data_IF_390479955767
#
_entry.id   IF_390479955767
#
_cell.length_a   1.000
_cell.length_b   1.000
_cell.length_c   1.000
_cell.angle_alpha   90.00
_cell.angle_beta   90.00
_cell.angle_gamma   90.00
#
_symmetry.space_group_name_H-M   'P 1'
#
loop_
_entity.id
_entity.type
_entity.pdbx_description
1 polymer ?
#
# COMPACT_ATOMS: atom_id res chain seq x y z
N UNK A 1 11.86 -2.81 49.77
CA UNK A 1 11.55 -1.47 48.53
C UNK A 1 11.95 -1.39 47.27
N UNK A 2 11.60 -1.80 46.61
CA UNK A 2 12.30 -2.44 44.95
C UNK A 2 11.32 -1.42 44.37
N UNK A 3 12.06 -0.60 43.77
CA UNK A 3 10.93 0.39 42.61
C UNK A 3 11.21 -0.28 41.22
N UNK A 4 10.20 -1.08 40.71
CA UNK A 4 9.96 -1.36 38.99
C UNK A 4 9.73 -0.25 38.44
N UNK A 5 10.88 0.49 38.25
CA UNK A 5 10.36 1.35 36.87
C UNK A 5 10.73 0.68 35.75
N UNK A 6 10.00 -0.25 35.17
CA UNK A 6 9.44 -0.36 33.69
C UNK A 6 8.54 0.57 33.25
N UNK A 7 10.08 1.81 32.49
CA UNK A 7 9.35 2.55 31.43
C UNK A 7 9.11 1.21 30.29
N UNK A 8 7.58 1.64 29.98
CA UNK A 8 7.08 0.91 28.73
C UNK A 8 7.44 1.60 28.26
N UNK A 9 8.59 1.62 27.12
CA UNK A 9 8.41 1.82 25.82
C UNK A 9 7.26 2.10 25.16
N UNK A 10 6.12 2.97 24.99
CA UNK A 10 5.16 2.96 23.91
C UNK A 10 6.11 2.81 22.35
N UNK A 11 5.87 1.76 21.83
CA UNK A 11 6.52 1.90 20.80
C UNK A 11 5.83 2.91 20.08
N UNK A 12 6.07 4.20 19.91
CA UNK A 12 5.47 5.28 19.10
C UNK A 12 5.07 4.96 17.46
N UNK A 13 3.54 4.88 17.27
CA UNK A 13 3.06 4.37 15.84
C UNK A 13 2.88 5.34 14.88
N UNK A 14 3.55 5.24 14.00
CA UNK A 14 3.18 5.92 12.36
C UNK A 14 2.59 5.57 11.67
N UNK A 15 1.64 6.27 11.42
CA UNK A 15 0.12 6.13 10.01
C UNK A 15 1.11 6.47 9.15
N UNK A 16 0.93 5.86 8.01
CA UNK A 16 1.01 6.08 6.75
C UNK A 16 -0.27 6.25 5.95
N UNK A 17 -0.80 7.53 5.84
CA UNK A 17 -2.30 7.37 5.14
C UNK A 17 -2.31 7.81 3.61
N UNK A 18 -3.54 6.85 3.64
CA UNK A 18 -3.79 6.53 1.81
C UNK A 18 -5.12 7.32 1.52
N UNK A 19 -5.65 7.71 0.31
CA UNK A 19 -6.90 8.62 0.57
C UNK A 19 -7.95 8.20 1.36
N UNK A 20 -8.11 7.10 1.17
CA UNK A 20 -9.54 6.31 1.73
C UNK A 20 -9.18 6.84 3.55
N UNK A 21 -8.11 6.76 4.13
CA UNK A 21 -7.94 7.45 5.14
C UNK A 21 -8.42 8.93 6.07
N UNK A 22 -7.89 9.65 4.53
CA UNK A 22 -8.94 11.00 5.07
C UNK A 22 -9.85 11.58 4.41
N UNK A 23 -10.82 10.32 3.72
CA UNK A 23 -12.63 10.37 4.08
C UNK A 23 -12.62 9.67 5.05
N UNK A 24 -11.84 8.74 6.12
CA UNK A 24 -12.64 8.15 7.06
C UNK A 24 -12.25 9.23 8.36
N UNK A 25 -11.92 10.07 7.92
CA UNK A 25 -11.56 11.39 8.96
C UNK A 25 -10.31 10.90 9.89
N UNK A 26 -9.72 9.96 9.76
CA UNK A 26 -8.16 9.38 10.64
C UNK A 26 -7.42 10.34 10.83
N UNK A 27 -6.80 11.28 10.09
CA UNK A 27 -5.72 12.21 10.63
C UNK A 27 -6.50 13.11 11.82
N UNK A 28 -7.81 13.34 11.56
CA UNK A 28 -8.70 13.91 12.61
C UNK A 28 -8.77 13.67 14.49
N UNK A 29 -8.61 12.30 14.40
CA UNK A 29 -8.74 11.12 15.93
C UNK A 29 -7.22 11.17 16.02
N UNK A 30 -7.44 11.72 17.75
CA UNK A 30 -5.95 11.29 18.29
C UNK A 30 -4.69 11.95 17.89
N UNK A 31 -3.95 11.84 18.48
CA UNK A 31 -2.75 11.97 18.38
C UNK A 31 -0.97 11.39 17.90
N UNK A 32 -1.87 11.17 16.80
CA UNK A 32 -0.77 9.63 16.05
C UNK A 32 -0.14 10.62 15.25
N UNK A 33 1.51 10.27 14.66
CA UNK A 33 2.30 10.81 13.93
C UNK A 33 1.56 10.68 12.66
N UNK A 34 1.19 11.11 12.22
CA UNK A 34 0.68 10.67 10.39
C UNK A 34 1.51 11.56 9.17
N UNK A 35 1.72 10.50 8.36
CA UNK A 35 1.99 10.71 7.43
C UNK A 35 1.71 10.34 5.89
N UNK A 36 1.41 10.91 4.53
CA UNK A 36 1.31 10.72 3.59
C UNK A 36 2.17 11.20 2.25
N UNK A 37 1.93 11.56 0.95
CA UNK A 37 2.00 12.07 -0.15
C UNK A 37 1.68 12.96 -0.63
N UNK A 38 2.23 13.54 -1.99
CA UNK A 38 1.64 14.60 -2.34
C UNK A 38 0.68 14.41 -3.04
N UNK A 39 0.89 13.04 -4.35
CA UNK A 39 -0.14 12.01 -5.08
C UNK A 39 -1.03 12.16 -4.38
N UNK A 40 -0.98 11.74 -3.18
CA UNK A 40 -2.54 11.18 -2.50
C UNK A 40 -3.33 12.55 -1.82
N UNK A 41 -2.29 13.31 -1.66
CA UNK A 41 -2.92 14.97 -1.33
C UNK A 41 -3.79 15.27 -1.91
N UNK A 42 -3.01 15.36 -3.86
CA UNK A 42 -3.66 15.93 -4.67
C UNK A 42 -5.23 14.74 -5.15
N UNK A 43 -5.21 14.13 -4.84
CA UNK A 43 -6.38 13.02 -4.78
C UNK A 43 -7.84 13.76 -4.10
N UNK A 44 -6.88 14.08 -2.77
CA UNK A 44 -8.36 14.22 -1.60
C UNK A 44 -8.37 15.25 -1.93
N UNK A 45 -7.30 16.43 -2.07
CA UNK A 45 -8.29 17.42 -2.36
C UNK A 45 -9.22 18.21 -3.76
N UNK A 46 -9.01 17.03 -5.03
CA UNK A 46 -10.02 17.22 -5.81
C UNK A 46 -10.86 16.33 -5.23
N UNK A 47 -11.67 15.91 -4.06
CA UNK A 47 -12.69 15.73 -3.47
C UNK A 47 -13.39 16.34 -2.32
N UNK A 48 -12.34 17.77 -2.45
CA UNK A 48 -13.20 18.96 -1.38
C UNK A 48 -12.82 18.65 0.42
N UNK A 49 -11.55 18.08 0.39
CA UNK A 49 -10.99 18.15 2.01
C UNK A 49 -9.97 19.27 1.85
N UNK A 50 -10.56 20.28 2.76
CA UNK A 50 -9.80 21.50 2.99
C UNK A 50 -8.33 21.22 3.41
N UNK A 51 -7.27 21.72 2.44
CA UNK A 51 -5.94 21.60 2.57
C UNK A 51 -5.24 21.90 3.88
N UNK A 52 -5.88 23.21 4.51
CA UNK A 52 -5.12 23.85 5.97
C UNK A 52 -5.49 22.38 6.86
N UNK A 53 -6.55 22.04 7.00
CA UNK A 53 -6.58 20.97 8.20
C UNK A 53 -5.87 20.06 8.05
N UNK A 54 -5.65 19.47 6.83
CA UNK A 54 -4.37 18.31 6.57
C UNK A 54 -2.75 18.59 7.17
N UNK A 55 -2.07 20.36 6.57
CA UNK A 55 -0.69 20.36 6.73
C UNK A 55 -0.53 20.56 8.74
N UNK A 56 -1.45 20.88 9.28
CA UNK A 56 -1.31 20.98 10.55
C UNK A 56 -0.79 19.57 11.59
N UNK A 57 -1.39 18.48 11.09
CA UNK A 57 -1.09 16.98 11.32
C UNK A 57 -0.89 15.67 10.76
N UNK A 58 -0.49 16.32 9.50
CA UNK A 58 -0.29 15.60 8.48
C UNK A 58 1.20 15.55 8.02
N UNK A 59 2.02 14.79 7.93
CA UNK A 59 4.00 14.90 7.31
C UNK A 59 3.38 14.54 5.85
N UNK A 60 3.73 15.48 5.00
CA UNK A 60 3.65 15.56 3.46
C UNK A 60 5.53 14.99 3.22
N UNK A 61 5.69 13.89 2.38
CA UNK A 61 6.94 13.01 2.47
C UNK A 61 7.01 12.41 0.84
N UNK A 62 8.21 11.98 0.18
CA UNK A 62 8.51 11.81 -0.85
C UNK A 62 9.34 10.69 -1.10
N UNK A 63 8.89 10.17 -1.39
CA UNK A 63 9.18 8.31 -1.70
C UNK A 63 10.46 8.15 -2.45
N UNK A 64 11.78 7.36 -1.85
CA UNK A 64 12.90 7.35 -2.42
C UNK A 64 13.22 6.66 -3.83
N UNK A 65 13.42 6.96 -5.17
CA UNK A 65 13.84 5.80 -6.41
C UNK A 65 13.89 4.16 -6.15
N UNK A 66 14.60 3.88 -4.83
CA UNK A 66 15.02 3.16 -4.74
C UNK A 66 13.47 2.05 -4.21
N UNK A 67 12.39 2.55 -3.35
CA UNK A 67 11.78 2.20 -2.86
C UNK A 67 10.43 2.21 -3.56
N UNK A 68 10.03 2.97 -4.77
CA UNK A 68 9.13 3.41 -6.01
C UNK A 68 9.96 1.88 -7.09
N UNK A 69 10.83 1.67 -6.91
CA UNK A 69 11.38 0.16 -8.47
C UNK A 69 10.91 -0.91 -7.01
N UNK A 70 10.89 -1.06 -6.09
CA UNK A 70 11.06 -2.11 -5.03
C UNK A 70 9.39 -2.64 -5.15
N UNK A 71 8.63 -1.21 -5.15
CA UNK A 71 7.45 -1.42 -5.36
C UNK A 71 6.36 -2.18 -6.41
N UNK A 72 7.32 -1.28 -7.60
CA UNK A 72 6.95 -1.55 -9.08
C UNK A 72 6.97 -3.07 -8.89
N UNK A 73 8.59 -3.65 -8.83
CA UNK A 73 8.95 -4.93 -9.04
C UNK A 73 7.63 -6.25 -8.50
N UNK A 74 7.53 -5.57 -6.85
CA UNK A 74 6.46 -6.35 -6.33
C UNK A 74 5.14 -6.40 -7.12
N UNK A 75 4.42 -5.44 -7.20
CA UNK A 75 3.30 -5.07 -8.17
C UNK A 75 3.40 -5.91 -9.22
N UNK A 76 4.48 -6.30 -10.19
CA UNK A 76 4.36 -6.82 -11.27
C UNK A 76 4.69 -8.48 -10.90
N UNK A 77 5.19 -8.85 -9.41
CA UNK A 77 4.86 -10.25 -9.15
C UNK A 77 3.56 -10.95 -8.99
N UNK A 78 3.23 -9.89 -8.10
CA UNK A 78 1.76 -9.96 -7.31
C UNK A 78 0.54 -9.97 -8.39
N UNK A 79 0.83 -9.38 -9.77
CA UNK A 79 0.00 -9.05 -10.77
C UNK A 79 -1.25 -8.14 -10.94
N UNK A 80 -0.36 -7.08 -9.82
CA UNK A 80 -0.78 -5.41 -9.26
C UNK A 80 -0.59 -4.21 -10.33
N UNK A 81 0.45 -4.54 -11.07
CA UNK A 81 0.98 -3.29 -11.81
C UNK A 81 0.12 -2.63 -12.50
N UNK A 82 -0.56 -2.71 -13.30
CA UNK A 82 -1.82 -2.01 -13.98
C UNK A 82 -3.13 -1.85 -12.82
N UNK A 83 -3.11 -2.23 -11.84
CA UNK A 83 -4.10 -1.69 -10.93
C UNK A 83 -3.94 -0.31 -9.91
N UNK A 84 -2.58 -0.28 -9.70
CA UNK A 84 -1.89 0.62 -8.76
C UNK A 84 -1.85 1.93 -9.70
N UNK A 85 -2.21 2.72 -8.66
CA UNK A 85 -2.13 4.40 -9.28
C UNK A 85 -0.80 4.93 -8.87
N UNK A 86 -0.20 6.23 -9.70
CA UNK A 86 0.79 6.81 -9.12
C UNK A 86 0.85 6.88 -7.32
N UNK A 87 -0.14 7.82 -6.79
CA UNK A 87 -0.23 7.52 -5.55
C UNK A 87 -0.38 6.53 -4.52
N UNK A 88 -1.15 5.54 -5.32
CA UNK A 88 -0.72 3.78 -4.20
C UNK A 88 0.69 3.64 -4.46
N UNK A 89 1.56 3.97 -6.02
CA UNK A 89 2.99 3.09 -5.77
C UNK A 89 3.70 4.12 -4.42
N UNK A 90 3.26 5.64 -4.60
CA UNK A 90 4.11 6.94 -3.79
C UNK A 90 3.60 5.92 -2.15
N UNK A 91 2.59 5.92 -1.97
CA UNK A 91 2.29 5.46 -0.38
C UNK A 91 3.12 4.01 0.19
N UNK A 92 2.85 3.40 -0.62
CA UNK A 92 3.46 2.13 -0.62
C UNK A 92 5.25 2.31 -0.05
N UNK A 93 5.39 3.35 -1.58
CA UNK A 93 6.96 3.77 -1.12
C UNK A 93 7.47 4.33 0.09
N UNK A 94 7.04 5.17 0.65
CA UNK A 94 6.91 5.68 1.46
C UNK A 94 7.08 5.25 2.91
N UNK A 95 6.08 3.90 3.26
CA UNK A 95 6.00 2.88 3.58
C UNK A 95 7.19 2.23 4.21
N UNK A 96 7.55 1.86 3.01
CA UNK A 96 9.05 1.43 2.95
C UNK A 96 10.45 2.25 3.46
N UNK A 97 10.29 3.51 2.99
CA UNK A 97 11.96 4.54 3.82
C UNK A 97 11.25 5.01 5.13
N UNK A 98 10.20 4.86 5.53
CA UNK A 98 9.79 5.15 7.33
C UNK A 98 10.36 3.71 7.97
N UNK A 99 9.91 2.55 7.02
CA UNK A 99 10.51 1.41 8.07
C UNK A 99 11.94 1.65 8.17
N UNK A 100 12.61 1.72 6.87
CA UNK A 100 13.78 1.74 6.78
C UNK A 100 14.61 2.91 7.94
N UNK A 101 13.83 3.86 7.56
CA UNK A 101 14.64 5.01 8.73
C UNK A 101 14.14 5.52 10.02
N UNK A 102 12.87 4.83 10.75
CA UNK A 102 12.18 4.63 11.90
C UNK A 102 12.45 3.69 12.32
N UNK A 103 13.11 2.49 12.69
CA UNK A 103 13.53 1.32 12.82
C UNK A 103 12.84 1.26 14.89
N UNK A 104 13.09 2.32 15.32
CA UNK A 104 12.41 2.09 16.69
C UNK A 104 10.50 2.47 16.90
N UNK A 105 10.27 2.44 15.54
CA UNK A 105 8.69 3.13 15.71
C UNK A 105 8.41 2.08 14.77
N UNK A 106 6.54 1.91 15.05
CA UNK A 106 5.87 0.77 14.30
C UNK A 106 5.19 1.55 13.26
N UNK A 107 5.76 1.14 11.94
CA UNK A 107 4.76 1.99 10.50
C UNK A 107 3.53 0.96 10.11
N UNK A 108 2.56 1.86 10.34
CA UNK A 108 1.27 1.29 9.85
C UNK A 108 0.97 1.97 8.74
N UNK A 109 0.47 1.19 7.22
CA UNK A 109 -0.25 1.77 5.94
C UNK A 109 -1.30 1.50 6.07
N UNK A 110 -2.46 2.92 6.41
CA UNK A 110 -4.02 2.33 6.72
C UNK A 110 -4.77 2.63 4.99
N UNK A 111 -5.19 1.63 4.93
CA UNK A 111 -5.95 1.88 3.23
C UNK A 111 -6.71 0.65 3.11
N UNK A 112 -8.12 1.06 2.61
CA UNK A 112 -9.02 0.04 2.35
C UNK A 112 -9.09 -0.45 0.69
N UNK A 113 -8.12 0.42 0.47
CA UNK A 113 -7.40 -0.29 -1.57
C UNK A 113 -7.12 -1.69 -1.42
N UNK A 114 -7.68 -2.85 -2.07
CA UNK A 114 -7.88 -4.05 -1.82
C UNK A 114 -6.31 -4.43 -2.93
N UNK A 115 -6.20 -3.30 -4.00
CA UNK A 115 -4.25 -3.90 -4.57
C UNK A 115 -3.30 -2.98 -3.91
N UNK A 116 -3.31 -2.07 -3.32
CA UNK A 116 -2.33 -1.64 -1.66
C UNK A 116 -2.28 -2.63 -1.21
N UNK A 117 -3.17 -3.16 -0.48
CA UNK A 117 -2.86 -3.88 0.81
C UNK A 117 -2.56 -5.64 0.38
N UNK A 118 -2.72 -5.79 -0.91
CA UNK A 118 -1.98 -7.22 -1.66
C UNK A 118 -0.73 -6.96 -1.55
N UNK A 119 -0.43 -5.80 -2.18
CA UNK A 119 1.40 -5.34 -2.76
C UNK A 119 2.09 -5.27 -1.11
N UNK A 120 1.64 -4.65 0.08
CA UNK A 120 1.77 -3.94 0.74
C UNK A 120 2.08 -5.44 1.98
N UNK A 121 1.63 -6.54 1.76
CA UNK A 121 2.02 -7.77 2.50
C UNK A 121 2.97 -8.12 2.00
N UNK A 122 3.31 -8.16 0.61
CA UNK A 122 4.09 -8.82 -0.04
C UNK A 122 5.37 -8.43 0.32
N UNK A 123 5.38 -7.33 0.41
CA UNK A 123 6.62 -6.44 0.24
C UNK A 123 6.73 -6.29 2.28
N UNK A 124 6.37 -6.50 3.03
CA UNK A 124 6.47 -6.66 4.61
C UNK A 124 5.58 -5.26 5.09
N UNK A 125 4.65 -4.94 4.78
CA UNK A 125 4.56 -3.48 5.36
C UNK A 125 3.31 -3.77 6.40
N UNK A 126 3.07 -3.44 7.20
CA UNK A 126 1.75 -3.30 8.30
C UNK A 126 1.19 -2.63 8.20
N UNK A 127 -0.08 -3.25 8.05
CA UNK A 127 -1.87 -2.75 7.84
C UNK A 127 -2.57 -2.56 8.58
N UNK A 128 -3.09 -1.19 8.23
CA UNK A 128 -4.51 -1.22 9.23
C UNK A 128 -5.47 -0.95 8.41
N UNK A 129 -6.92 -0.81 8.40
CA UNK A 129 -7.98 -0.56 8.12
C UNK A 129 -8.51 0.54 8.69
N UNK A 130 -9.80 1.02 8.15
CA UNK A 130 -10.44 2.70 8.38
C UNK A 130 -11.73 1.83 8.69
N UNK A 131 -12.57 1.04 8.22
CA UNK A 131 -13.67 0.73 8.47
C UNK A 131 -14.33 -0.62 8.29
N UNK A 132 -13.64 -1.02 7.37
CA UNK A 132 -14.23 -2.70 6.46
C UNK A 132 -13.98 -3.78 7.58
N UNK A 133 -15.02 -4.39 8.15
CA UNK A 133 -14.90 -5.55 8.63
C UNK A 133 -15.39 -6.74 7.72
N UNK A 134 -13.87 -7.14 7.26
CA UNK A 134 -14.67 -8.17 6.89
C UNK A 134 -13.54 -9.33 6.66
N UNK A 135 -13.43 -10.73 6.60
CA UNK A 135 -12.19 -11.73 6.44
C UNK A 135 -11.63 -11.34 4.99
N UNK A 136 -10.23 -10.56 4.87
CA UNK A 136 -9.13 -10.31 3.79
C UNK A 136 -8.69 -11.51 3.50
N UNK A 137 -8.89 -11.56 1.97
CA UNK A 137 -7.76 -12.81 1.64
C UNK A 137 -6.76 -12.61 0.46
N UNK A 138 -5.72 -12.51 0.78
CA UNK A 138 -4.76 -12.29 -0.15
C UNK A 138 -4.91 -12.74 -1.48
N UNK A 139 -5.22 -11.98 -2.29
CA UNK A 139 -5.08 -12.58 -3.83
C UNK A 139 -3.92 -12.24 -4.52
N UNK A 140 -2.92 -13.02 -5.15
CA UNK A 140 -2.32 -13.03 -6.28
C UNK A 140 -2.66 -13.35 -7.78
N UNK A 141 -2.52 -12.32 -8.97
CA UNK A 141 -3.17 -12.72 -10.20
C UNK A 141 -2.11 -13.56 -10.93
N UNK A 142 -1.95 -13.84 -12.17
CA UNK A 142 -1.57 -14.77 -13.02
C UNK A 142 -2.21 -14.67 -13.99
N UNK A 143 -1.46 -13.85 -15.51
CA UNK A 143 -1.77 -13.69 -16.44
C UNK A 143 -1.36 -15.04 -17.34
N UNK A 144 -2.52 -16.05 -17.97
CA UNK A 144 -2.42 -16.99 -18.83
C UNK A 144 -3.77 -17.03 -20.16
N UNK A 145 -3.02 -17.76 -20.34
CA UNK A 145 -3.55 -18.17 -21.98
C UNK A 145 -4.92 -19.42 -22.10
N UNK A 146 -5.92 -18.57 -22.14
CA UNK A 146 -7.30 -19.72 -22.34
C UNK A 146 -7.26 -20.55 -23.33
N UNK A 147 -6.48 -20.57 -24.00
CA UNK A 147 -6.14 -21.60 -25.43
C UNK A 147 -5.24 -22.87 -25.13
N UNK A 148 -3.98 -22.45 -24.37
CA UNK A 148 -3.19 -23.55 -24.49
C UNK A 148 -2.67 -23.55 -22.95
N UNK A 149 -3.33 -22.60 -21.95
CA UNK A 149 -3.05 -22.87 -20.38
C UNK A 149 -1.45 -22.16 -19.95
N UNK A 150 -0.63 -21.99 -20.92
CA UNK A 150 0.45 -21.15 -20.76
C UNK A 150 0.30 -19.42 -19.54
N UNK A 151 1.24 -20.18 -18.56
CA UNK A 151 1.18 -18.64 -17.71
C UNK A 151 2.28 -17.90 -17.94
N UNK A 152 1.89 -16.30 -17.61
CA UNK A 152 3.05 -15.29 -17.67
C UNK A 152 2.91 -14.75 -16.81
N UNK A 153 4.24 -14.56 -16.38
CA UNK A 153 4.18 -13.42 -15.07
C UNK A 153 4.33 -11.94 -15.46
N UNK A 154 4.81 -11.98 -16.46
CA UNK A 154 5.22 -10.70 -17.65
C UNK A 154 5.32 -11.02 -18.97
N UNK A 155 3.53 -10.40 -19.21
CA UNK A 155 3.53 -10.85 -20.93
C UNK A 155 3.85 -9.65 -21.86
N UNK A 156 4.63 -9.63 -22.61
CA UNK A 156 5.19 -8.86 -23.93
C UNK A 156 4.05 -7.96 -24.34
N UNK A 157 2.81 -8.60 -24.26
CA UNK A 157 1.23 -8.33 -25.29
C UNK A 157 0.47 -9.04 -24.17
N UNK A 158 -0.88 -8.36 -25.31
CA UNK A 158 -2.40 -9.17 -24.71
C UNK A 158 -2.68 -10.33 -25.59
N UNK A 159 -1.53 -10.76 -26.35
CA UNK A 159 -1.93 -12.24 -27.28
C UNK A 159 -1.02 -13.29 -26.71
N UNK A 160 -0.94 -14.81 -26.81
CA UNK A 160 -0.42 -15.34 -25.98
C UNK A 160 0.80 -15.87 -27.28
N UNK A 161 1.99 -15.78 -26.98
CA UNK A 161 3.29 -16.13 -27.99
C UNK A 161 2.97 -17.46 -28.57
N UNK A 162 2.77 -18.53 -27.84
CA UNK A 162 2.45 -20.12 -28.57
C UNK A 162 1.29 -20.17 -29.28
N UNK A 163 -0.18 -19.56 -28.88
CA UNK A 163 -1.22 -19.72 -29.58
C UNK A 163 -2.05 -18.47 -30.79
N UNK A 164 -0.99 -17.45 -30.15
CA UNK A 164 -2.39 -16.02 -30.73
C UNK A 164 -3.38 -15.70 -29.93
N UNK A 165 -3.86 -16.68 -29.16
CA UNK A 165 -4.66 -16.46 -28.00
C UNK A 165 -5.16 -15.26 -27.39
N UNK A 166 -6.18 -14.00 -27.14
CA UNK A 166 -6.03 -13.04 -26.02
C UNK A 166 -5.46 -14.05 -24.51
N UNK A 167 -4.46 -12.99 -24.17
CA UNK A 167 -4.48 -13.16 -22.77
C UNK A 167 -5.51 -12.54 -22.02
N UNK A 168 -5.74 -13.43 -20.66
CA UNK A 168 -6.47 -13.00 -19.19
C UNK A 168 -6.34 -13.37 -18.62
N UNK A 169 -6.85 -13.15 -17.24
CA UNK A 169 -6.11 -12.77 -15.74
C UNK A 169 -7.01 -14.14 -15.40
N UNK A 170 -6.21 -14.40 -14.38
CA UNK A 170 -7.14 -15.80 -12.84
C UNK A 170 -6.44 -15.22 -11.16
N UNK A 171 -6.86 -15.21 -10.65
CA UNK A 171 -6.42 -15.43 -9.00
C UNK A 171 -5.53 -16.55 -9.28
N UNK A 172 -4.34 -16.68 -8.75
CA UNK A 172 -3.26 -17.63 -8.57
C UNK A 172 -4.02 -18.61 -7.16
N UNK A 173 -4.40 -19.80 -7.41
CA UNK A 173 -4.62 -21.05 -6.70
C UNK A 173 -3.91 -20.61 -5.04
N UNK A 174 -3.44 -20.22 -4.29
CA UNK A 174 -3.08 -20.40 -2.99
C UNK A 174 -2.60 -21.73 -2.69
N UNK A 175 -1.54 -22.49 -2.81
CA UNK A 175 -1.58 -23.63 -2.19
C UNK A 175 -0.75 -23.57 -0.67
#
# INVERSE_FOLDING_TARGET
>A
MTNDSESQFLNEKIHVLDSTAFFAGIPFQGDGKYYTTYQVLDEVRGRGIGAQLIHSRVQVTEPSKESVQKVREASTRTGYQKSLSEADTSILAVSLDLIKSKRDEEVILVTDDFAVRNVAEVIGINLSETAIRGEWKRITWVTYCKGCGKEYLEPKGSVCEVCGTKLSRKPRASN
#
